data_IF_661719665044
#
_entry.id   IF_661719665044
#
_cell.length_a   1.000
_cell.length_b   1.000
_cell.length_c   1.000
_cell.angle_alpha   90.00
_cell.angle_beta   90.00
_cell.angle_gamma   90.00
#
_symmetry.space_group_name_H-M   'P 1'
#
loop_
_entity.id
_entity.type
_entity.pdbx_description
1 polymer ?
#
# COMPACT_ATOMS: atom_id res chain seq x y z
N UNK A 1 -1.55 -9.87 -0.96
CA UNK A 1 -2.08 -8.75 -1.92
C UNK A 1 -2.44 -8.68 -3.23
N UNK A 2 -1.30 -8.96 -3.52
CA UNK A 2 -1.29 -9.19 -5.67
C UNK A 2 -2.35 -10.28 -6.06
N UNK A 3 -2.74 -11.42 -5.49
CA UNK A 3 -3.56 -12.58 -5.78
C UNK A 3 -4.57 -12.01 -5.17
N UNK A 4 -5.14 -10.93 -4.30
CA UNK A 4 -6.43 -10.60 -4.17
C UNK A 4 -7.01 -9.49 -5.17
N UNK A 5 -5.56 -8.66 -5.33
CA UNK A 5 -6.14 -7.62 -6.76
C UNK A 5 -6.42 -7.99 -7.91
N UNK A 6 -5.65 -9.12 -8.17
CA UNK A 6 -5.93 -9.92 -9.46
C UNK A 6 -6.97 -10.90 -9.57
N UNK A 7 -7.98 -10.94 -8.32
CA UNK A 7 -8.80 -12.03 -8.34
C UNK A 7 -10.15 -10.75 -8.69
N UNK A 8 -10.11 -9.67 -9.02
CA UNK A 8 -11.37 -8.79 -9.86
C UNK A 8 -10.87 -8.16 -10.77
N UNK A 9 -12.18 -8.87 -11.94
CA UNK A 9 -11.82 -8.39 -12.91
C UNK A 9 -11.17 -7.05 -13.59
N UNK A 10 -10.45 -7.55 -14.79
CA UNK A 10 -9.53 -5.71 -15.58
C UNK A 10 -8.94 -5.56 -14.41
N UNK A 11 -8.24 -6.43 -13.35
CA UNK A 11 -7.27 -5.71 -13.06
C UNK A 11 -5.92 -5.96 -13.23
N UNK A 12 -5.00 -5.39 -13.50
CA UNK A 12 -3.11 -5.60 -13.68
C UNK A 12 -2.58 -5.11 -12.59
N UNK A 13 -1.73 -5.94 -12.24
CA UNK A 13 -0.98 -6.05 -11.04
C UNK A 13 0.80 -5.76 -11.74
N UNK A 14 1.15 -4.43 -11.18
CA UNK A 14 2.84 -4.51 -11.28
C UNK A 14 3.54 -4.86 -9.62
N UNK A 15 3.86 -5.80 -8.92
CA UNK A 15 4.88 -6.13 -7.86
C UNK A 15 6.25 -5.33 -8.46
N UNK A 16 6.70 -4.51 -7.41
CA UNK A 16 8.32 -3.94 -7.87
C UNK A 16 9.07 -3.39 -5.83
N UNK A 17 10.06 -4.06 -5.94
CA UNK A 17 10.74 -3.45 -5.02
C UNK A 17 10.65 -2.08 -5.05
N UNK A 18 10.66 -1.05 -3.89
CA UNK A 18 10.55 0.26 -3.53
C UNK A 18 11.29 0.83 -4.26
N UNK A 19 12.46 0.37 -4.49
CA UNK A 19 13.76 0.90 -5.11
C UNK A 19 14.45 0.52 -6.70
N UNK A 20 13.31 -0.16 -7.11
CA UNK A 20 13.11 -0.55 -8.70
C UNK A 20 11.64 0.25 -9.37
N UNK A 21 10.95 1.02 -8.79
CA UNK A 21 9.41 1.53 -9.21
C UNK A 21 10.32 3.27 -9.87
N UNK A 22 9.67 2.73 -10.85
CA UNK A 22 10.07 4.32 -11.52
C UNK A 22 9.14 5.49 -11.70
N UNK A 23 9.04 6.41 -12.03
CA UNK A 23 8.03 7.42 -11.98
C UNK A 23 7.20 7.29 -12.74
N UNK A 24 7.27 6.49 -14.28
CA UNK A 24 6.30 5.85 -15.22
C UNK A 24 5.32 4.70 -14.42
N UNK A 25 5.91 4.34 -13.54
CA UNK A 25 4.97 2.74 -13.01
C UNK A 25 4.10 3.63 -11.89
N UNK A 26 5.14 4.79 -10.97
CA UNK A 26 4.13 5.53 -10.12
C UNK A 26 2.82 6.30 -10.87
N UNK A 27 3.53 6.89 -11.56
CA UNK A 27 2.09 7.93 -12.33
C UNK A 27 1.38 7.52 -13.06
N UNK A 28 1.41 6.11 -13.77
CA UNK A 28 0.30 5.23 -14.76
C UNK A 28 -0.42 4.50 -13.89
N UNK A 29 -0.05 4.04 -12.68
CA UNK A 29 -0.52 3.49 -11.85
C UNK A 29 -2.43 4.39 -11.68
N UNK A 30 -3.48 3.66 -11.39
CA UNK A 30 -4.60 4.09 -10.56
C UNK A 30 -4.66 3.86 -9.09
N UNK A 31 -3.86 2.83 -8.89
CA UNK A 31 -3.60 2.57 -7.31
C UNK A 31 -2.33 2.41 -6.77
N UNK A 32 -1.90 2.28 -5.49
CA UNK A 32 -0.43 2.16 -5.08
C UNK A 32 -0.84 1.50 -3.65
N UNK A 33 -0.32 0.55 -3.56
CA UNK A 33 -0.24 -0.43 -2.35
C UNK A 33 1.28 -0.09 -1.60
N UNK A 34 1.74 0.38 -1.04
CA UNK A 34 3.10 0.37 -0.40
C UNK A 34 3.10 -0.72 0.98
N UNK A 35 3.67 -1.94 1.38
CA UNK A 35 4.45 -2.33 2.00
C UNK A 35 5.29 -1.93 2.45
N UNK A 36 6.01 -2.02 4.34
CA UNK A 36 6.68 -2.21 4.70
C UNK A 36 7.36 -3.17 5.97
N UNK A 37 8.33 -3.84 6.09
CA UNK A 37 8.79 -3.81 7.25
C UNK A 37 8.76 -2.94 8.13
N UNK A 38 8.28 -3.80 9.64
CA UNK A 38 8.46 -2.59 10.72
C UNK A 38 10.07 -2.79 11.57
N UNK A 39 10.20 -1.34 11.15
CA UNK A 39 11.85 -0.97 11.81
C UNK A 39 11.60 -0.10 12.82
N UNK A 40 11.78 0.03 13.97
CA UNK A 40 11.58 0.92 15.16
C UNK A 40 10.34 1.60 14.93
N UNK A 41 9.25 1.00 15.44
CA UNK A 41 7.92 1.03 15.26
C UNK A 41 7.32 1.76 13.73
N UNK A 42 8.45 2.12 12.63
CA UNK A 42 7.98 2.49 11.90
C UNK A 42 8.44 1.96 10.74
N UNK A 43 8.28 2.67 9.44
CA UNK A 43 8.52 1.99 8.01
C UNK A 43 10.00 2.26 7.65
N UNK A 44 10.51 1.21 6.51
CA UNK A 44 12.00 1.29 6.72
C UNK A 44 12.36 2.46 6.26
N UNK A 45 13.26 2.99 6.12
CA UNK A 45 14.22 3.70 5.42
C UNK A 45 14.02 4.04 3.79
N UNK A 46 14.00 2.72 3.43
CA UNK A 46 14.04 2.97 2.32
C UNK A 46 12.40 3.32 1.50
N UNK A 47 11.98 2.91 2.16
CA UNK A 47 10.28 3.00 2.15
C UNK A 47 10.09 4.39 2.24
N UNK A 48 10.58 5.15 3.18
CA UNK A 48 10.64 6.66 3.37
C UNK A 48 11.33 7.37 2.44
N UNK A 49 12.68 7.02 1.74
CA UNK A 49 12.93 7.50 0.68
C UNK A 49 12.62 7.40 -0.64
N UNK A 50 11.49 6.25 -1.14
CA UNK A 50 10.35 6.62 -1.79
C UNK A 50 9.67 7.07 -2.14
N UNK A 51 9.21 7.83 -0.83
CA UNK A 51 7.58 8.75 -0.69
C UNK A 51 8.58 10.18 -0.88
N UNK A 52 10.05 10.01 -0.49
CA UNK A 52 10.95 11.25 -0.70
C UNK A 52 11.05 11.58 -2.17
N UNK A 53 11.32 10.77 -2.77
CA UNK A 53 11.31 10.91 -4.39
C UNK A 53 10.24 11.13 -4.72
N UNK A 54 8.99 10.97 -4.16
CA UNK A 54 7.26 11.44 -5.15
C UNK A 54 7.55 13.23 -5.38
N UNK A 55 7.96 13.41 -4.10
CA UNK A 55 8.03 14.96 -4.21
C UNK A 55 8.69 15.67 -5.44
N UNK A 56 9.71 15.36 -5.77
CA UNK A 56 10.84 16.07 -6.82
C UNK A 56 11.37 15.00 -7.70
N UNK A 57 11.81 14.09 -7.51
CA UNK A 57 12.41 12.90 -8.48
C UNK A 57 11.41 12.44 -9.03
N UNK A 58 10.55 11.97 -8.89
CA UNK A 58 8.94 11.40 -9.86
C UNK A 58 7.95 12.57 -10.22
N UNK A 59 8.33 13.78 -9.78
CA UNK A 59 7.84 15.30 -10.51
C UNK A 59 5.77 14.77 -9.97
N UNK A 60 5.87 14.18 -8.89
CA UNK A 60 4.48 14.28 -8.38
C UNK A 60 3.63 15.75 -7.52
N UNK A 61 4.80 16.74 -7.43
CA UNK A 61 4.58 18.03 -6.45
C UNK A 61 5.02 18.78 -7.95
N UNK A 62 4.79 20.00 -8.24
CA UNK A 62 3.21 20.49 -6.97
C UNK A 62 1.68 20.06 -7.72
N UNK A 63 1.89 19.08 -9.06
CA UNK A 63 0.70 19.06 -9.77
C UNK A 63 -0.28 18.38 -9.09
N UNK A 64 0.31 17.31 -7.68
CA UNK A 64 -0.20 16.76 -7.17
C UNK A 64 -1.04 15.44 -7.69
N UNK A 65 0.03 15.01 -8.63
CA UNK A 65 -0.09 14.28 -9.86
C UNK A 65 -1.24 12.47 -8.61
N UNK A 66 -0.77 12.48 -7.56
CA UNK A 66 -1.05 11.20 -6.75
C UNK A 66 -2.74 11.26 -6.94
N UNK A 67 -3.21 12.50 -6.84
CA UNK A 67 -4.68 13.36 -6.17
C UNK A 67 -5.34 12.14 -6.77
N UNK A 68 -6.57 11.43 -6.48
CA UNK A 68 -7.70 10.79 -6.39
C UNK A 68 -7.44 9.36 -6.59
N UNK A 69 -6.00 9.04 -6.92
CA UNK A 69 -5.57 7.72 -7.09
C UNK A 69 -5.64 6.72 -5.43
N UNK A 70 -5.92 5.50 -5.93
CA UNK A 70 -6.12 5.00 -4.43
C UNK A 70 -5.30 4.73 -3.90
N UNK A 71 -4.90 4.18 -2.26
CA UNK A 71 -3.79 4.13 -1.79
C UNK A 71 -4.16 3.61 -0.45
N UNK A 72 -3.14 2.09 -0.24
CA UNK A 72 -3.32 1.33 0.78
C UNK A 72 -2.07 0.83 1.17
N UNK A 73 -1.77 0.49 2.47
CA UNK A 73 -1.00 -0.13 2.65
C UNK A 73 -1.19 -1.53 3.79
N UNK A 74 0.51 -2.29 3.81
CA UNK A 74 0.56 -3.22 4.61
C UNK A 74 1.98 -3.32 5.51
N UNK A 75 1.60 -4.48 6.58
CA UNK A 75 3.25 -4.17 7.02
C UNK A 75 3.44 -5.26 7.93
N UNK A 76 5.17 -5.89 7.84
CA UNK A 76 5.12 -7.36 8.63
C UNK A 76 6.15 -6.84 9.78
N UNK A 77 6.44 -7.68 10.98
CA UNK A 77 7.14 -7.22 11.76
C UNK A 77 7.26 -8.22 13.00
N UNK A 78 8.39 -8.69 13.51
CA UNK A 78 8.81 -9.43 14.31
C UNK A 78 7.79 -9.79 15.87
N UNK A 79 7.16 -8.66 15.81
CA UNK A 79 6.21 -8.84 17.46
C UNK A 79 5.05 -8.79 16.91
N UNK A 80 3.60 -9.07 17.70
CA UNK A 80 2.62 -8.77 17.42
C UNK A 80 2.14 -7.37 18.00
N UNK A 81 2.66 -6.79 18.85
CA UNK A 81 2.46 -5.43 18.63
C UNK A 81 3.80 -4.77 18.80
N UNK A 82 4.56 -5.01 17.69
CA UNK A 82 5.58 -4.40 17.01
C UNK A 82 5.98 -2.94 16.44
N UNK A 83 4.41 -2.25 16.44
CA UNK A 83 4.46 -1.03 15.81
C UNK A 83 3.86 -1.18 14.38
N UNK A 84 3.15 -2.49 14.06
CA UNK A 84 2.54 -2.45 12.62
C UNK A 84 1.64 -1.78 12.27
N UNK A 85 0.66 -1.21 13.03
CA UNK A 85 -0.40 0.08 12.83
C UNK A 85 0.12 1.07 12.70
N UNK A 86 0.89 1.89 13.72
CA UNK A 86 2.04 3.30 13.51
C UNK A 86 3.19 3.05 11.86
N UNK A 87 3.20 1.52 11.70
CA UNK A 87 4.14 1.53 10.58
C UNK A 87 3.19 2.32 9.21
N UNK A 88 1.88 1.23 9.16
CA UNK A 88 0.46 1.92 8.08
C UNK A 88 0.14 3.03 8.33
N UNK A 89 0.02 3.93 9.54
CA UNK A 89 -0.54 4.81 9.44
C UNK A 89 0.53 5.89 9.01
N UNK A 90 1.80 5.98 9.36
CA UNK A 90 2.55 6.68 8.32
C UNK A 90 3.03 6.30 6.85
N UNK A 91 2.83 5.40 6.59
CA UNK A 91 2.57 5.38 4.77
C UNK A 91 0.97 5.68 4.50
N UNK A 92 -0.52 5.53 5.24
CA UNK A 92 -1.27 6.08 4.25
C UNK A 92 -1.48 7.72 4.82
N UNK A 93 -0.25 8.48 5.78
CA UNK A 93 -0.42 9.70 6.15
C UNK A 93 0.63 10.28 4.68
N UNK A 94 1.65 10.04 4.08
CA UNK A 94 2.18 9.80 3.26
C UNK A 94 1.12 10.18 1.92
N UNK A 95 0.37 9.20 1.81
CA UNK A 95 -0.72 9.00 0.35
C UNK A 95 -1.82 10.17 0.56
N UNK A 96 -2.15 10.33 2.01
CA UNK A 96 -3.60 11.74 2.18
C UNK A 96 -2.35 13.03 1.88
N UNK A 97 -1.49 13.03 2.48
CA UNK A 97 -0.38 14.44 2.02
C UNK A 97 -0.13 14.39 0.41
N UNK A 98 -0.69 13.66 -0.59
CA UNK A 98 -0.47 13.49 -1.76
C UNK A 98 -2.06 13.76 -2.00
N UNK A 99 -3.22 13.80 -1.76
CA UNK A 99 -4.44 13.68 -2.01
C UNK A 99 -4.70 12.76 -2.13
N UNK A 100 -4.43 11.53 -2.37
CA UNK A 100 -4.78 10.34 -2.57
C UNK A 100 -5.73 9.74 -1.59
N UNK A 101 -7.17 8.89 -2.34
CA UNK A 101 -8.08 7.96 -1.50
C UNK A 101 -7.47 6.65 -0.92
N UNK A 102 -7.70 6.89 0.49
CA UNK A 102 -7.08 5.86 0.91
C UNK A 102 -7.79 4.72 1.33
N UNK A 103 -7.70 3.62 1.32
CA UNK A 103 -8.63 2.54 1.67
C UNK A 103 -7.54 1.10 3.01
N UNK A 104 -8.70 0.82 3.47
CA UNK A 104 -8.09 -0.15 4.52
C UNK A 104 -8.79 -1.42 3.97
N UNK A 105 -8.30 -2.52 4.69
CA UNK A 105 -9.16 -3.80 4.20
C UNK A 105 -7.73 -5.34 5.00
N UNK A 106 -8.78 -6.35 5.75
CA UNK A 106 -7.92 -7.08 6.17
C UNK A 106 -7.41 -6.55 7.81
N UNK A 107 -7.46 -5.54 8.24
CA UNK A 107 -7.29 -5.09 9.52
C UNK A 107 -7.71 -3.20 9.31
N UNK A 108 -7.64 -2.82 10.51
CA UNK A 108 -8.18 -1.26 10.91
C UNK A 108 -7.13 -0.39 9.76
N UNK A 109 -5.76 -0.67 9.66
CA UNK A 109 -5.60 0.28 8.80
C UNK A 109 -4.47 -0.30 7.33
N UNK A 110 -4.91 -1.71 7.34
CA UNK A 110 -4.49 -2.21 6.50
C UNK A 110 -4.07 -3.64 6.57
N UNK A 111 -3.38 -4.54 6.00
CA UNK A 111 -3.53 -6.07 6.61
C UNK A 111 -1.65 -6.15 6.87
N UNK A 112 -1.74 -7.17 7.87
CA UNK A 112 -0.26 -7.18 8.63
C UNK A 112 0.18 -8.12 8.91
N UNK A 113 1.58 -8.93 8.87
CA UNK A 113 1.87 -10.38 9.42
C UNK A 113 2.47 -9.57 10.16
N UNK A 114 3.26 -11.35 11.06
CA UNK A 114 4.15 -11.43 12.40
C UNK A 114 4.90 -12.83 11.68
N UNK A 115 6.57 -11.79 11.73
CA UNK A 115 6.95 -12.90 10.92
C UNK A 115 8.55 -13.72 11.83
N UNK A 116 8.11 -13.47 13.33
CA UNK A 116 8.72 -13.77 14.12
C UNK A 116 8.02 -13.83 15.29
N UNK A 117 9.02 -14.28 16.76
CA UNK A 117 8.71 -14.71 17.70
C UNK A 117 7.69 -16.14 18.77
N UNK A 118 6.97 -15.51 18.78
CA UNK A 118 5.79 -17.02 19.24
C UNK A 118 4.73 -17.46 17.62
N UNK A 119 4.69 -16.49 17.09
CA UNK A 119 4.21 -16.72 15.64
C UNK A 119 5.39 -17.62 14.88
N UNK A 120 4.63 -19.12 14.34
CA UNK A 120 5.14 -19.98 13.02
C UNK A 120 5.30 -19.26 11.90
N UNK A 121 5.20 -18.10 11.99
CA UNK A 121 5.31 -17.29 10.49
C UNK A 121 4.44 -16.36 10.31
N UNK A 122 3.88 -16.76 8.74
CA UNK A 122 2.47 -15.67 8.42
C UNK A 122 1.32 -16.75 7.95
N UNK A 123 0.95 -16.87 8.83
CA UNK A 123 -0.59 -17.79 9.38
C UNK A 123 -1.35 -17.37 8.06
N UNK A 124 -2.81 -18.64 7.99
CA UNK A 124 -3.38 -18.50 7.00
C UNK A 124 -4.65 -17.28 6.90
N UNK A 125 -4.90 -16.37 8.04
CA UNK A 125 -5.59 -15.76 8.22
C UNK A 125 -4.76 -14.34 7.92
N UNK A 126 -3.61 -14.29 8.40
CA UNK A 126 -2.38 -13.41 7.61
C UNK A 126 -2.90 -12.99 6.20
N UNK A 127 -2.41 -14.14 5.49
CA UNK A 127 -2.62 -14.28 4.47
C UNK A 127 -4.18 -14.16 3.86
N UNK A 128 -5.14 -14.39 4.34
CA UNK A 128 -6.76 -14.23 3.90
C UNK A 128 -6.78 -12.50 4.09
N UNK A 129 -6.53 -12.04 4.81
CA UNK A 129 -6.61 -10.65 5.21
C UNK A 129 -5.67 -9.42 4.14
N UNK A 130 -4.34 -10.28 4.14
CA UNK A 130 -3.29 -9.56 2.67
C UNK A 130 -4.22 -9.58 1.30
N UNK A 131 -4.86 -11.13 0.84
CA UNK A 131 -6.10 -10.68 -0.23
C UNK A 131 -7.03 -10.14 -0.46
N UNK A 132 -7.79 -9.86 1.16
CA UNK A 132 -9.02 -9.10 1.25
C UNK A 132 -8.10 -7.66 0.72
N UNK A 133 -7.19 -7.20 1.25
CA UNK A 133 -7.17 -5.70 1.15
C UNK A 133 -6.48 -5.70 -0.04
N UNK A 134 -6.01 -6.68 -1.13
CA UNK A 134 -5.23 -6.46 -2.67
C UNK A 134 -7.07 -6.67 -3.47
N UNK A 135 -8.12 -7.28 -2.78
CA UNK A 135 -9.23 -7.21 -3.49
C UNK A 135 -10.11 -6.07 -2.91
N UNK A 136 -9.95 -5.01 -1.70
CA UNK A 136 -10.95 -4.50 -1.77
C UNK A 136 -10.10 -3.29 -2.50
N UNK A 137 -8.95 -2.89 -2.81
CA UNK A 137 -8.40 -1.84 -3.35
C UNK A 137 -8.34 -1.58 -5.14
N UNK A 138 -8.58 -2.72 -5.25
CA UNK A 138 -8.62 -3.41 -6.89
C UNK A 138 -10.46 -2.89 -7.46
N UNK A 139 -11.34 -3.29 -6.20
CA UNK A 139 -12.64 -2.94 -6.63
C UNK A 139 -12.97 -1.57 -6.20
N UNK A 140 -12.53 -0.91 -5.03
CA UNK A 140 -12.28 0.54 -5.03
C UNK A 140 -12.26 1.55 -5.96
N UNK A 141 -10.98 0.92 -6.82
CA UNK A 141 -10.23 1.29 -7.83
C UNK A 141 -10.94 1.58 -9.35
N UNK A 142 -11.73 0.15 -9.29
CA UNK A 142 -12.53 -0.16 -10.68
C UNK A 142 -13.79 1.07 -10.10
N UNK A 143 -14.50 1.08 -9.08
CA UNK A 143 -15.45 2.08 -8.86
C UNK A 143 -15.13 3.22 -9.25
N UNK A 144 -14.49 4.41 -8.99
CA UNK A 144 -13.96 5.27 -8.93
C UNK A 144 -13.44 5.57 -10.48
N UNK A 145 -12.74 4.92 -11.31
CA UNK A 145 -12.57 5.18 -12.62
C UNK A 145 -14.20 4.54 -13.20
N UNK A 146 -14.79 4.10 -12.65
CA UNK A 146 -16.71 3.78 -13.19
C UNK A 146 -17.37 5.46 -13.14
N UNK A 147 -16.81 5.76 -12.13
CA UNK A 147 -17.96 6.80 -12.19
C UNK A 147 -17.52 8.00 -12.09
N UNK A 148 -16.13 8.16 -13.14
CA UNK A 148 -15.60 9.05 -14.25
C UNK A 148 -16.08 8.93 -15.46
N UNK A 149 -16.74 8.28 -15.44
CA UNK A 149 -17.36 7.90 -17.03
C UNK A 149 -18.59 8.57 -17.17
N UNK A 150 -19.43 9.24 -16.16
CA UNK A 150 -20.45 9.80 -16.24
C UNK A 150 -21.01 10.92 -16.16
#
# INVERSE_FOLDING_TARGET
VVTGAQSVSGAQVLLKPVGQVTAEDLLSADAVVVGSPVYWSNMSGEVKTFFDNWQFKFGVFPEFKMKNKVGAAFATGGQISGGKGVTMLTILAAMLGNQMIVVSGGGAFGASATTEGESPGIDDQELADARALGRRVAEVTKLIKGGSSR
#
